data_IF_759112149541
#
_entry.id   IF_759112149541
#
_cell.length_a   1.000
_cell.length_b   1.000
_cell.length_c   1.000
_cell.angle_alpha   90.00
_cell.angle_beta   90.00
_cell.angle_gamma   90.00
#
_symmetry.space_group_name_H-M   'P 1'
#
loop_
_entity.id
_entity.type
_entity.pdbx_description
1 polymer ?
#
# COMPACT_ATOMS: atom_id res chain seq x y z
N UNK A 1 17.17 7.36 -6.86
CA UNK A 1 16.69 6.25 -7.63
C UNK A 1 15.91 6.56 -8.76
N UNK A 2 16.72 5.74 -9.98
CA UNK A 2 15.87 6.26 -11.27
C UNK A 2 14.50 5.94 -11.49
N UNK A 3 13.80 5.72 -12.62
CA UNK A 3 12.43 5.34 -12.82
C UNK A 3 12.05 4.08 -12.90
N UNK A 4 11.08 3.26 -12.77
CA UNK A 4 10.93 1.60 -13.04
C UNK A 4 11.86 1.21 -11.88
N UNK A 5 12.41 1.61 -10.47
CA UNK A 5 13.55 0.80 -9.70
C UNK A 5 12.57 0.28 -8.74
N UNK A 6 12.32 -1.04 -8.47
CA UNK A 6 11.50 -1.41 -7.22
C UNK A 6 12.06 -1.07 -6.00
N UNK A 7 11.26 -0.66 -5.38
CA UNK A 7 11.55 0.00 -3.75
C UNK A 7 11.35 -1.25 -2.59
N UNK A 8 10.53 -1.80 -2.96
CA UNK A 8 10.31 -2.95 -1.47
C UNK A 8 8.66 -4.02 -1.72
N UNK A 9 8.51 -4.82 -1.00
CA UNK A 9 7.12 -5.38 -1.18
C UNK A 9 6.42 -4.78 -0.10
N UNK A 10 5.20 -4.57 0.18
CA UNK A 10 4.29 -4.23 1.03
C UNK A 10 4.30 -5.25 2.05
N UNK A 11 5.01 -5.31 3.16
CA UNK A 11 4.46 -6.45 4.17
C UNK A 11 3.53 -6.07 4.93
N UNK A 12 2.42 -7.46 4.84
CA UNK A 12 1.48 -6.42 6.10
C UNK A 12 0.63 -7.82 6.36
N UNK A 13 -0.34 -8.07 7.27
CA UNK A 13 -0.58 -9.46 7.46
C UNK A 13 -2.19 -9.77 6.93
N UNK A 14 -2.68 -10.89 5.99
CA UNK A 14 -3.24 -11.24 5.27
C UNK A 14 -4.44 -12.15 5.88
N UNK A 15 -5.50 -10.65 5.80
CA UNK A 15 -7.19 -11.33 6.11
C UNK A 15 -8.34 -11.08 4.62
N UNK A 16 -9.04 -12.33 5.29
CA UNK A 16 -10.11 -12.51 4.67
C UNK A 16 -11.17 -11.13 3.66
N UNK A 17 -11.36 -11.30 3.30
CA UNK A 17 -12.49 -9.95 2.62
C UNK A 17 -13.38 -9.63 3.42
N UNK A 18 -13.93 -10.94 4.34
CA UNK A 18 -15.36 -10.58 5.20
C UNK A 18 -14.40 -9.93 6.52
N UNK A 19 -13.52 -9.75 6.89
CA UNK A 19 -12.98 -8.72 7.93
C UNK A 19 -13.41 -7.22 7.79
N UNK A 20 -13.29 -7.09 6.26
CA UNK A 20 -13.31 -5.67 5.82
C UNK A 20 -13.74 -4.05 6.37
N UNK A 21 -15.17 -5.07 6.84
CA UNK A 21 -16.09 -3.96 8.08
C UNK A 21 -15.50 -3.78 9.50
N UNK A 22 -14.86 -4.74 9.87
CA UNK A 22 -14.12 -4.83 11.43
C UNK A 22 -13.16 -3.92 11.16
N UNK A 23 -11.69 -4.61 10.16
CA UNK A 23 -10.84 -3.82 10.00
C UNK A 23 -11.28 -1.73 9.86
N UNK A 24 -12.04 -1.57 9.38
CA UNK A 24 -12.66 -0.53 9.10
C UNK A 24 -13.11 0.28 10.21
N UNK A 25 -13.87 -0.84 10.88
CA UNK A 25 -14.07 0.15 12.68
C UNK A 25 -12.54 0.40 13.25
N UNK A 26 -11.54 -0.53 13.27
CA UNK A 26 -10.25 -0.37 13.76
C UNK A 26 -9.50 0.81 13.42
N UNK A 27 -9.48 0.84 12.10
CA UNK A 27 -9.00 1.92 11.17
C UNK A 27 -9.80 3.53 11.62
N UNK A 28 -11.04 3.65 11.26
CA UNK A 28 -11.92 4.97 12.13
C UNK A 28 -11.22 5.29 13.17
N UNK A 29 -11.35 4.45 14.02
CA UNK A 29 -11.14 4.53 15.33
C UNK A 29 -9.74 5.21 16.35
N UNK A 30 -9.01 4.72 15.41
CA UNK A 30 -7.01 4.91 15.27
C UNK A 30 -6.36 6.25 14.68
N UNK A 31 -7.64 6.78 13.56
CA UNK A 31 -7.21 7.68 13.05
C UNK A 31 -6.23 7.20 11.49
N UNK A 32 -6.07 6.02 11.41
CA UNK A 32 -5.04 5.30 10.84
C UNK A 32 -5.41 4.24 9.43
N UNK A 33 -5.32 4.35 8.58
CA UNK A 33 -5.34 3.21 7.55
C UNK A 33 -4.31 2.84 7.05
N UNK A 34 -4.34 1.59 6.85
CA UNK A 34 -2.95 0.76 6.21
C UNK A 34 -3.63 -0.08 5.32
N UNK A 35 -4.47 -0.53 4.95
CA UNK A 35 -5.10 -1.30 4.19
C UNK A 35 -5.26 -1.40 3.01
N UNK A 36 -5.00 -2.70 2.70
CA UNK A 36 -4.67 -2.37 0.81
C UNK A 36 -5.49 -3.64 0.28
N UNK A 37 -6.22 -3.31 -0.79
CA UNK A 37 -6.93 -4.47 -1.09
C UNK A 37 -5.65 -5.84 -2.18
N UNK A 38 -5.66 -6.54 -1.60
CA UNK A 38 -4.74 -7.80 -2.43
C UNK A 38 -5.52 -8.55 -3.62
N UNK A 39 -6.55 -8.88 -3.74
CA UNK A 39 -7.54 -9.55 -4.71
C UNK A 39 -9.05 -9.89 -4.51
N UNK A 40 -9.55 -10.39 -5.05
CA UNK A 40 -11.26 -10.44 -4.86
C UNK A 40 -11.66 -11.33 -3.17
N UNK A 41 -10.38 -11.92 -2.98
CA UNK A 41 -10.63 -13.06 -1.52
C UNK A 41 -9.87 -12.44 -0.53
N UNK A 42 -8.64 -11.69 -0.92
CA UNK A 42 -8.24 -11.16 0.35
C UNK A 42 -7.81 -9.56 0.63
N UNK A 43 -7.94 -8.98 1.71
CA UNK A 43 -7.07 -7.47 2.47
C UNK A 43 -5.83 -7.92 3.21
N UNK A 44 -4.78 -6.94 2.75
CA UNK A 44 -3.66 -6.76 3.58
C UNK A 44 -4.07 -5.45 4.38
N UNK A 45 -3.54 -6.08 5.97
CA UNK A 45 -3.65 -4.65 6.72
C UNK A 45 -2.00 -4.48 7.45
N UNK A 46 -1.36 -3.43 7.23
CA UNK A 46 0.14 -3.35 7.98
C UNK A 46 0.03 -2.65 9.65
N UNK A 47 -0.90 -2.39 10.29
CA UNK A 47 -1.56 -1.95 11.40
C UNK A 47 -0.35 -2.25 12.25
N UNK A 48 0.14 -4.03 12.46
CA UNK A 48 0.75 -4.52 13.47
C UNK A 48 1.76 -5.02 13.15
N UNK A 49 1.73 -6.11 11.84
CA UNK A 49 3.20 -6.15 11.07
C UNK A 49 3.55 -5.74 9.28
N UNK A 50 3.92 -5.11 9.45
CA UNK A 50 4.70 -4.54 8.50
C UNK A 50 6.13 -4.31 8.36
N UNK A 51 6.74 -3.61 6.86
CA UNK A 51 7.83 -3.11 6.80
C UNK A 51 7.73 -1.55 6.48
N UNK A 52 9.18 -0.90 6.88
CA UNK A 52 9.07 1.04 6.06
C UNK A 52 8.09 1.13 4.72
N UNK A 53 7.67 0.03 4.14
CA UNK A 53 6.92 0.45 3.18
C UNK A 53 5.38 0.93 3.12
N UNK A 54 4.63 1.01 4.46
CA UNK A 54 3.83 0.86 5.05
C UNK A 54 3.52 3.13 5.15
N UNK A 55 4.57 3.39 5.25
CA UNK A 55 4.96 4.72 5.36
C UNK A 55 4.86 5.97 4.51
N UNK A 56 5.05 5.14 2.79
CA UNK A 56 5.03 5.65 2.19
C UNK A 56 3.41 6.48 1.71
N UNK A 57 3.17 8.04 1.78
CA UNK A 57 2.14 8.86 2.31
C UNK A 57 1.29 8.71 1.23
N UNK A 58 0.03 9.23 1.12
CA UNK A 58 -0.82 9.36 -0.20
C UNK A 58 -1.01 11.12 -0.48
N UNK A 59 -0.64 10.45 -1.89
CA UNK A 59 -0.43 12.08 -2.98
C UNK A 59 -1.55 11.35 -4.27
N UNK A 60 -1.75 12.33 -4.92
CA UNK A 60 -2.30 12.47 -6.38
C UNK A 60 -1.84 13.15 -7.39
N UNK A 61 -2.16 13.07 -8.39
CA UNK A 61 -1.44 13.60 -9.83
C UNK A 61 -0.14 13.86 -9.65
N UNK A 62 0.41 14.89 -9.51
CA UNK A 62 1.70 15.18 -9.92
C UNK A 62 2.73 15.14 -8.72
N UNK A 63 2.16 14.88 -7.43
CA UNK A 63 2.94 14.84 -5.97
C UNK A 63 3.21 13.01 -6.05
N UNK A 64 2.31 12.14 -6.94
CA UNK A 64 2.48 10.66 -6.66
C UNK A 64 4.19 10.42 -7.58
N UNK A 65 5.06 9.72 -6.94
CA UNK A 65 6.24 9.09 -7.51
C UNK A 65 6.37 7.78 -7.52
N UNK A 66 5.54 7.35 -6.88
CA UNK A 66 5.46 5.69 -6.74
C UNK A 66 4.40 4.79 -7.08
N UNK A 67 3.98 3.99 -7.45
CA UNK A 67 3.06 3.32 -7.87
C UNK A 67 3.19 1.81 -7.04
N UNK A 68 1.99 1.19 -7.14
CA UNK A 68 1.99 -0.17 -6.66
C UNK A 68 1.64 -1.08 -7.62
N UNK A 69 2.15 -2.66 -7.31
CA UNK A 69 1.42 -3.36 -8.45
C UNK A 69 1.66 -4.49 -7.96
N UNK A 70 0.57 -5.35 -8.12
CA UNK A 70 0.02 -7.12 -7.97
C UNK A 70 1.08 -7.72 -8.50
N UNK A 71 1.85 -8.48 -7.76
CA UNK A 71 2.54 -9.12 -8.73
C UNK A 71 2.36 -10.81 -8.39
N UNK A 72 2.47 -11.77 -9.21
CA UNK A 72 2.30 -13.40 -8.95
C UNK A 72 4.33 -13.79 -9.08
N UNK A 73 4.13 -14.29 -7.26
CA UNK A 73 5.72 -14.65 -6.66
C UNK A 73 4.85 -15.83 -6.40
N UNK A 74 6.00 -16.84 -6.73
CA UNK A 74 5.67 -18.52 -5.92
C UNK A 74 4.66 -18.88 -6.16
N UNK A 75 3.27 -18.64 -6.84
CA UNK A 75 1.84 -19.06 -6.54
C UNK A 75 1.09 -17.96 -5.36
N UNK A 76 1.56 -16.87 -5.29
CA UNK A 76 0.72 -15.72 -4.61
C UNK A 76 0.50 -14.76 -4.79
N UNK A 77 0.10 -13.56 -4.54
CA UNK A 77 -0.15 -12.57 -5.00
C UNK A 77 0.55 -11.40 -4.18
N UNK A 78 1.70 -10.77 -4.40
CA UNK A 78 2.60 -9.47 -3.59
C UNK A 78 2.39 -8.15 -3.79
N UNK A 79 2.57 -7.24 -3.35
CA UNK A 79 1.97 -5.89 -3.66
C UNK A 79 3.90 -5.58 -3.59
N UNK A 80 3.87 -5.25 -4.88
CA UNK A 80 5.26 -4.19 -4.90
C UNK A 80 5.59 -2.65 -5.38
N UNK A 81 5.94 -1.39 -4.75
CA UNK A 81 6.25 -0.72 -4.94
C UNK A 81 7.36 -0.50 -6.15
N UNK A 82 7.68 0.66 -6.75
CA UNK A 82 7.76 1.13 -7.98
C UNK A 82 8.06 2.52 -8.38
N UNK A 83 9.48 2.96 -8.48
CA UNK A 83 9.34 4.61 -8.54
C UNK A 83 8.42 4.84 -10.36
N UNK A 84 7.77 6.00 -10.12
CA UNK A 84 7.62 6.38 -11.74
C UNK A 84 8.03 7.33 -12.40
N UNK A 85 8.77 7.64 -11.94
CA UNK A 85 10.20 8.70 -12.39
C UNK A 85 11.44 8.69 -11.25
N UNK A 86 12.12 9.49 -12.00
CA UNK A 86 13.90 9.83 -10.92
C UNK A 86 12.88 10.11 -9.48
N UNK A 87 14.07 10.24 -8.81
CA UNK A 87 13.76 10.45 -7.14
C UNK A 87 15.06 10.46 -6.45
N UNK A 88 14.86 12.16 -5.88
CA UNK A 88 16.10 12.64 -5.52
C UNK A 88 16.53 12.07 -4.38
N UNK A 89 17.76 11.86 -3.80
CA UNK A 89 17.86 11.86 -2.37
C UNK A 89 17.44 12.80 -1.42
N UNK A 90 16.69 11.94 -0.57
CA UNK A 90 15.89 12.84 0.69
C UNK A 90 14.31 13.07 0.54
N UNK A 91 14.24 12.95 -1.33
CA UNK A 91 12.94 13.17 -1.67
C UNK A 91 11.80 12.23 -1.07
N UNK A 92 10.73 12.66 -0.76
CA UNK A 92 9.74 11.49 0.29
C UNK A 92 9.10 10.80 -0.79
N UNK A 93 8.68 9.41 -0.60
CA UNK A 93 7.85 8.55 -1.47
C UNK A 93 6.56 8.70 -1.11
N UNK A 94 5.90 8.39 -2.29
CA UNK A 94 4.60 8.97 -2.22
C UNK A 94 3.46 8.49 -3.44
N UNK A 95 2.47 7.79 -2.92
CA UNK A 95 1.51 6.64 -3.80
C UNK A 95 0.14 7.46 -3.81
N UNK A 96 -0.40 6.83 -4.78
CA UNK A 96 -2.51 7.07 -4.80
C UNK A 96 -2.67 5.82 -3.93
N UNK A 97 -3.13 6.01 -2.72
CA UNK A 97 -4.19 4.86 -2.63
C UNK A 97 -5.58 4.39 -2.99
N UNK A 98 -6.03 5.34 -4.39
CA UNK A 98 -6.75 5.33 -4.60
C UNK A 98 -8.31 5.48 -4.06
N UNK A 99 -9.47 5.63 -4.03
CA UNK A 99 -10.56 6.23 -4.12
C UNK A 99 -11.44 5.64 -2.79
N UNK A 100 -10.79 4.55 -2.49
CA UNK A 100 -11.41 3.41 -1.01
C UNK A 100 -10.99 3.58 0.01
N UNK A 101 -9.46 4.80 -0.24
CA UNK A 101 -8.96 4.64 1.10
C UNK A 101 -9.31 5.78 2.16
N UNK A 102 -10.27 6.42 1.25
CA UNK A 102 -10.85 7.59 1.97
C UNK A 102 -12.39 6.93 2.40
N UNK A 103 -12.93 5.81 2.57
CA UNK A 103 -13.93 5.58 2.48
C UNK A 103 -14.03 4.88 4.27
N UNK A 104 -12.91 4.22 4.79
CA UNK A 104 -12.91 3.80 5.93
C UNK A 104 -12.60 5.04 6.87
#
# INVERSE_FOLDING_TARGET
MPKSTAIGEYIAELFPNEFNEQLDIVQKHRHLNYTFTLNADHILDSAWVGNDTRYLNHAQGEGENTTAEIQWVSGEHRILFFTTRYIKKGEELLFNYGENYWLG
#
